data_IF_126922761045
#
_entry.id   IF_126922761045
#
_cell.length_a   1.000
_cell.length_b   1.000
_cell.length_c   1.000
_cell.angle_alpha   90.00
_cell.angle_beta   90.00
_cell.angle_gamma   90.00
#
_symmetry.space_group_name_H-M   'P 1'
#
loop_
_entity.id
_entity.type
_entity.pdbx_description
1 polymer ?
#
# COMPACT_ATOMS: atom_id res chain seq x y z
N UNK A 1 -0.41 2.20 43.30
CA UNK A 1 0.49 1.77 42.46
C UNK A 1 -0.93 2.31 41.39
N UNK A 2 -0.82 3.51 40.43
CA UNK A 2 -1.64 3.92 39.38
C UNK A 2 -2.18 3.32 38.32
N UNK A 3 -2.84 3.24 37.97
CA UNK A 3 -3.44 2.43 36.95
C UNK A 3 -3.52 3.47 35.71
N UNK A 4 -2.67 2.87 35.59
CA UNK A 4 -1.93 3.23 34.39
C UNK A 4 -3.08 2.90 33.00
N UNK A 5 -4.07 3.26 32.76
CA UNK A 5 -4.92 2.52 31.66
C UNK A 5 -5.65 4.11 31.34
N UNK A 6 -4.86 3.84 29.89
CA UNK A 6 -4.56 5.95 29.13
C UNK A 6 -5.59 4.63 27.92
N UNK A 7 -6.73 5.54 28.38
CA UNK A 7 -8.24 5.91 27.33
C UNK A 7 -7.73 6.67 26.76
N UNK A 8 -6.76 6.17 25.48
CA UNK A 8 -6.59 7.71 24.55
C UNK A 8 -7.55 7.06 23.16
N UNK A 9 -9.00 7.48 22.95
CA UNK A 9 -9.57 7.58 21.79
C UNK A 9 -10.17 6.13 21.81
N UNK A 10 -11.32 5.77 22.24
CA UNK A 10 -12.03 4.41 22.36
C UNK A 10 -11.57 3.40 22.83
N UNK A 11 -12.95 3.26 23.95
CA UNK A 11 -12.92 2.13 24.65
C UNK A 11 -11.76 1.17 24.54
N UNK A 12 -11.75 0.26 25.44
CA UNK A 12 -10.97 -0.61 25.90
C UNK A 12 -11.76 -1.60 26.35
N UNK A 13 -12.01 -3.04 25.60
CA UNK A 13 -13.07 -3.61 26.06
C UNK A 13 -11.96 -4.74 27.11
N UNK A 14 -12.36 -4.25 28.28
CA UNK A 14 -11.93 -4.88 29.28
C UNK A 14 -12.09 -6.54 29.39
N UNK A 15 -11.64 -7.51 28.73
CA UNK A 15 -11.71 -8.67 28.35
C UNK A 15 -11.69 -9.22 30.50
N UNK A 16 -12.09 -10.02 30.73
CA UNK A 16 -11.62 -10.84 31.97
C UNK A 16 -10.28 -11.10 31.95
N UNK A 17 -9.24 -10.55 33.05
CA UNK A 17 -8.32 -10.88 32.89
C UNK A 17 -7.63 -12.47 33.13
N UNK A 18 -8.77 -13.45 32.61
CA UNK A 18 -8.24 -15.11 33.04
C UNK A 18 -7.65 -15.30 31.82
N UNK A 19 -7.66 -14.87 30.86
CA UNK A 19 -6.49 -15.03 29.84
C UNK A 19 -4.80 -14.47 29.39
N UNK A 20 -4.80 -13.75 30.50
CA UNK A 20 -3.43 -13.07 30.85
C UNK A 20 -3.05 -13.97 31.59
N UNK A 21 -3.59 -14.63 32.99
CA UNK A 21 -3.16 -15.71 33.86
C UNK A 21 -2.75 -16.80 33.28
N UNK A 22 -3.27 -17.29 32.15
CA UNK A 22 -3.06 -18.28 31.90
C UNK A 22 -1.62 -17.79 30.28
N UNK A 23 -1.43 -17.18 29.71
CA UNK A 23 -0.17 -16.67 29.11
C UNK A 23 0.87 -16.26 30.08
N UNK A 24 0.92 -15.97 31.39
CA UNK A 24 2.08 -15.45 32.20
C UNK A 24 2.83 -17.00 32.55
N UNK A 25 1.59 -18.11 32.76
CA UNK A 25 2.37 -19.35 33.23
C UNK A 25 3.05 -19.94 31.94
N UNK A 26 2.86 -19.53 31.03
CA UNK A 26 4.21 -20.39 29.97
C UNK A 26 4.74 -19.47 29.56
N UNK A 27 5.71 -19.78 30.30
CA UNK A 27 7.23 -19.13 30.07
C UNK A 27 8.10 -19.01 29.03
N UNK A 28 8.17 -19.34 27.71
CA UNK A 28 9.08 -18.64 26.47
C UNK A 28 10.01 -18.05 26.38
N UNK A 29 10.85 -18.53 25.73
CA UNK A 29 12.01 -17.91 25.25
C UNK A 29 11.82 -16.93 24.02
N UNK A 30 10.70 -18.12 23.13
CA UNK A 30 10.45 -17.51 22.01
C UNK A 30 9.07 -16.77 21.89
N UNK A 31 8.97 -15.65 21.38
CA UNK A 31 7.46 -14.93 21.42
C UNK A 31 6.62 -15.84 20.39
N UNK A 32 5.05 -15.65 21.12
CA UNK A 32 4.15 -15.99 20.13
C UNK A 32 4.05 -15.80 18.75
N UNK A 33 3.99 -16.77 17.91
CA UNK A 33 3.56 -16.23 16.65
C UNK A 33 2.64 -15.08 16.32
N UNK A 34 2.79 -14.16 15.45
CA UNK A 34 2.01 -13.15 15.13
C UNK A 34 1.68 -13.39 13.87
N UNK A 35 0.37 -13.65 13.45
CA UNK A 35 -0.11 -13.95 12.35
C UNK A 35 0.27 -12.47 11.27
N UNK A 36 0.45 -11.41 11.86
CA UNK A 36 0.56 -10.02 10.86
C UNK A 36 1.95 -10.18 10.29
N UNK A 37 2.75 -10.82 10.78
CA UNK A 37 4.60 -10.61 10.35
C UNK A 37 5.12 -8.86 11.32
N UNK A 38 3.79 -8.45 12.03
CA UNK A 38 4.06 -7.17 12.43
C UNK A 38 5.11 -7.04 13.15
N UNK A 39 6.37 -6.10 12.97
CA UNK A 39 7.69 -6.06 13.24
C UNK A 39 8.17 -5.84 14.67
N UNK A 40 8.69 -7.05 15.31
CA UNK A 40 9.39 -7.07 17.08
C UNK A 40 10.46 -5.95 17.45
N UNK A 41 9.48 -4.50 18.15
CA UNK A 41 10.30 -3.95 18.51
C UNK A 41 10.48 -4.40 19.81
N UNK A 42 12.07 -4.98 20.10
CA UNK A 42 11.93 -5.42 21.43
C UNK A 42 12.89 -3.99 22.18
N UNK A 43 12.00 -4.14 23.44
CA UNK A 43 12.19 -2.97 24.09
C UNK A 43 13.33 -3.24 25.35
N UNK A 44 14.60 -3.13 24.52
CA UNK A 44 15.56 -3.19 26.00
C UNK A 44 15.61 -2.12 26.59
N UNK A 45 15.04 -2.50 27.73
CA UNK A 45 14.83 -1.61 28.76
C UNK A 45 15.82 -0.02 29.33
N UNK A 46 15.18 0.76 28.50
CA UNK A 46 15.57 2.64 29.87
C UNK A 46 14.59 3.07 28.35
N UNK A 47 13.71 4.24 29.55
CA UNK A 47 12.68 4.99 28.79
C UNK A 47 11.66 5.38 28.08
N UNK A 48 10.62 5.22 28.31
CA UNK A 48 9.10 5.00 27.62
C UNK A 48 9.01 6.19 27.36
N UNK A 49 9.62 7.00 26.32
CA UNK A 49 9.48 7.91 25.29
C UNK A 49 10.43 8.36 23.81
N UNK A 50 11.40 7.43 23.95
CA UNK A 50 12.55 7.85 22.60
C UNK A 50 12.91 6.15 21.72
N UNK A 51 12.10 4.90 21.90
CA UNK A 51 11.98 4.35 21.21
C UNK A 51 11.43 3.70 20.34
N UNK A 52 10.05 4.78 19.56
CA UNK A 52 9.41 4.66 18.79
C UNK A 52 10.57 5.00 17.66
N UNK A 53 10.92 3.95 17.19
CA UNK A 53 11.53 3.98 15.82
C UNK A 53 11.53 5.57 15.31
N UNK A 54 13.06 6.21 15.56
CA UNK A 54 12.80 7.64 15.20
C UNK A 54 13.51 7.49 13.91
N UNK A 55 14.43 6.10 13.83
CA UNK A 55 15.09 6.30 12.26
C UNK A 55 14.19 5.71 11.21
N UNK A 56 12.84 5.65 11.21
CA UNK A 56 11.75 5.70 10.16
C UNK A 56 12.22 5.26 8.96
N UNK A 57 13.17 4.07 8.78
CA UNK A 57 13.99 3.49 7.53
C UNK A 57 12.92 2.52 7.22
N UNK A 58 12.01 1.86 7.95
CA UNK A 58 10.69 0.79 7.91
C UNK A 58 9.90 1.28 7.29
N UNK A 59 9.22 2.78 8.01
CA UNK A 59 8.15 3.17 7.49
C UNK A 59 8.09 4.08 6.57
N UNK A 60 9.19 4.37 5.79
CA UNK A 60 9.36 4.99 4.41
C UNK A 60 9.25 3.92 3.64
N UNK A 61 10.00 2.76 3.66
CA UNK A 61 9.53 1.01 2.93
C UNK A 61 8.63 0.98 2.52
N UNK A 62 7.87 0.32 3.53
CA UNK A 62 6.64 0.24 3.58
C UNK A 62 5.15 0.92 2.64
N UNK A 63 5.42 2.71 3.05
CA UNK A 63 4.49 3.56 2.19
C UNK A 63 5.18 3.56 0.85
N UNK A 64 6.58 3.28 0.23
CA UNK A 64 7.10 3.68 -1.09
C UNK A 64 6.22 1.64 -1.64
N UNK A 65 6.07 0.83 -0.92
CA UNK A 65 5.61 -0.03 -1.22
C UNK A 65 4.06 -0.38 -1.35
N UNK A 66 3.60 0.29 -0.84
CA UNK A 66 2.15 0.55 -1.15
C UNK A 66 1.44 1.14 -2.32
N UNK A 67 2.81 2.56 -2.62
CA UNK A 67 2.51 3.38 -3.57
C UNK A 67 2.95 2.50 -4.67
N UNK A 68 4.16 1.35 -4.54
CA UNK A 68 4.34 0.83 -6.30
C UNK A 68 2.90 0.08 -6.03
N UNK A 69 2.65 -0.73 -5.58
CA UNK A 69 1.16 -1.27 -5.61
C UNK A 69 0.49 -0.68 -6.47
N UNK A 70 -0.45 0.68 -5.66
CA UNK A 70 -1.14 1.44 -6.27
C UNK A 70 -0.63 1.82 -7.95
N UNK A 71 0.95 1.81 -8.28
CA UNK A 71 1.59 2.74 -9.81
C UNK A 71 1.15 1.29 -10.45
N UNK A 72 1.04 0.44 -10.12
CA UNK A 72 0.89 -1.23 -10.76
C UNK A 72 -0.44 -1.32 -11.18
N UNK A 73 -1.19 -1.12 -10.48
CA UNK A 73 -2.52 -1.29 -10.34
C UNK A 73 -3.32 -0.31 -11.43
N UNK A 74 -2.68 0.60 -12.03
CA UNK A 74 -2.81 1.51 -12.81
C UNK A 74 -2.95 0.75 -14.51
N UNK A 75 -1.64 -0.46 -14.60
CA UNK A 75 -1.23 -0.94 -15.64
C UNK A 75 -2.87 -1.60 -16.38
N UNK A 76 -2.80 -1.16 -17.58
CA UNK A 76 -4.46 -1.93 -17.95
C UNK A 76 -4.81 -3.36 -17.94
N UNK A 77 -3.65 -4.13 -18.08
CA UNK A 77 -4.06 -5.42 -17.93
C UNK A 77 -3.58 -5.70 -16.55
N UNK A 78 -3.27 -4.87 -15.55
CA UNK A 78 -3.17 -5.32 -14.15
C UNK A 78 -4.66 -4.66 -13.34
N UNK A 79 -5.20 -4.03 -14.30
CA UNK A 79 -6.65 -3.28 -13.58
C UNK A 79 -7.59 -4.35 -13.70
N UNK A 80 -7.49 -4.29 -14.92
CA UNK A 80 -8.67 -5.85 -15.75
C UNK A 80 -8.67 -7.21 -14.83
N UNK A 81 -7.42 -7.66 -14.87
CA UNK A 81 -7.04 -8.79 -13.33
C UNK A 81 -7.46 -8.58 -12.07
N UNK A 82 -7.39 -7.32 -11.64
CA UNK A 82 -8.14 -6.62 -10.76
C UNK A 82 -9.19 -6.76 -10.79
N UNK A 83 -9.92 -6.10 -11.37
CA UNK A 83 -11.48 -5.76 -11.55
C UNK A 83 -12.38 -7.75 -11.82
N UNK A 84 -12.01 -8.51 -12.86
CA UNK A 84 -12.36 -9.88 -12.76
C UNK A 84 -12.06 -10.40 -11.61
N UNK A 85 -10.99 -10.07 -10.82
CA UNK A 85 -11.25 -10.76 -9.34
C UNK A 85 -12.12 -10.52 -7.93
N UNK A 86 -12.62 -8.89 -8.35
CA UNK A 86 -13.11 -8.21 -7.58
C UNK A 86 -14.89 -8.45 -8.02
N UNK A 87 -15.30 -8.41 -9.45
CA UNK A 87 -16.49 -9.18 -9.64
C UNK A 87 -16.55 -10.55 -9.36
N UNK A 88 -15.50 -11.43 -9.47
CA UNK A 88 -15.83 -12.53 -8.71
C UNK A 88 -16.06 -12.92 -7.14
N UNK A 89 -15.36 -12.26 -6.55
CA UNK A 89 -15.50 -12.13 -4.87
C UNK A 89 -16.77 -11.27 -4.58
N UNK A 90 -17.37 -10.34 -4.97
CA UNK A 90 -18.12 -9.89 -4.74
C UNK A 90 -19.14 -9.59 -5.54
N UNK A 91 -20.27 -10.26 -5.67
CA UNK A 91 -21.18 -10.26 -6.54
C UNK A 91 -22.34 -9.99 -6.18
N UNK A 92 -23.21 -8.18 -6.38
CA UNK A 92 -24.03 -7.49 -6.33
C UNK A 92 -25.17 -7.77 -7.78
N UNK A 93 -25.97 -8.54 -6.74
CA UNK A 93 -27.95 -9.22 -7.50
C UNK A 93 -28.29 -7.85 -7.27
N UNK A 94 -29.18 -7.57 -7.91
CA UNK A 94 -30.26 -6.30 -7.95
C UNK A 94 -31.35 -6.70 -6.88
N UNK A 95 -31.99 -8.30 -6.61
CA UNK A 95 -32.89 -8.77 -5.38
C UNK A 95 -32.61 -9.17 -4.42
N UNK A 96 -30.63 -9.10 -3.89
CA UNK A 96 -30.54 -9.75 -2.72
C UNK A 96 -29.52 -9.25 -2.13
N UNK A 97 -29.21 -9.11 -0.96
CA UNK A 97 -28.42 -8.19 0.09
C UNK A 97 -27.12 -9.23 -0.63
N UNK A 98 -26.23 -8.36 -0.76
CA UNK A 98 -24.68 -8.78 -1.25
C UNK A 98 -23.84 -8.99 -0.28
N UNK A 99 -24.33 -9.27 1.18
CA UNK A 99 -24.02 -9.83 1.87
C UNK A 99 -24.30 -10.30 3.11
N UNK A 100 -24.58 -11.53 3.83
CA UNK A 100 -25.28 -12.02 4.72
C UNK A 100 -25.22 -12.94 5.73
N UNK A 101 -25.10 -12.51 6.97
CA UNK A 101 -24.62 -13.65 7.84
C UNK A 101 -25.22 -14.91 8.09
N UNK A 102 -24.77 -16.37 7.96
CA UNK A 102 -24.90 -17.38 8.36
C UNK A 102 -24.95 -17.67 9.91
N UNK A 103 -25.83 -17.67 10.71
CA UNK A 103 -25.95 -18.38 11.96
C UNK A 103 -26.28 -19.84 12.36
N UNK A 104 -26.33 -20.89 11.94
CA UNK A 104 -27.17 -22.16 11.36
C UNK A 104 -25.99 -22.64 12.35
N UNK A 105 -24.59 -22.77 13.04
CA UNK A 105 -23.79 -23.37 14.04
C UNK A 105 -24.08 -22.62 15.13
N UNK A 106 -24.78 -21.56 15.43
CA UNK A 106 -24.68 -20.74 16.92
C UNK A 106 -25.57 -21.77 17.68
N UNK A 107 -25.10 -22.15 18.67
CA UNK A 107 -26.12 -22.86 19.85
C UNK A 107 -26.40 -21.60 20.74
N UNK A 108 -27.50 -20.39 19.87
CA UNK A 108 -28.44 -19.79 20.79
C UNK A 108 -29.41 -19.44 20.63
N UNK A 109 -30.54 -19.02 21.52
CA UNK A 109 -32.22 -18.89 21.27
C UNK A 109 -32.39 -17.60 19.81
N UNK A 110 -33.44 -18.28 19.23
CA UNK A 110 -33.54 -17.60 17.91
C UNK A 110 -33.18 -16.16 18.21
N UNK A 111 -34.51 -15.71 19.03
CA UNK A 111 -34.21 -14.32 19.79
C UNK A 111 -32.40 -13.46 19.61
N UNK A 112 -31.74 -13.98 20.17
CA UNK A 112 -30.57 -13.59 19.52
C UNK A 112 -30.07 -13.44 18.32
N UNK A 113 -30.03 -14.94 18.05
CA UNK A 113 -29.69 -14.73 16.39
C UNK A 113 -30.07 -13.40 15.56
N UNK A 114 -31.53 -13.38 15.31
CA UNK A 114 -32.52 -12.02 15.13
C UNK A 114 -31.32 -10.98 15.38
N UNK A 115 -31.30 -10.58 16.84
CA UNK A 115 -30.76 -9.09 16.64
C UNK A 115 -29.06 -9.42 16.50
N UNK A 116 -28.20 -10.47 16.42
CA UNK A 116 -27.52 -10.60 15.78
C UNK A 116 -27.36 -10.43 14.27
N UNK A 117 -28.39 -10.23 13.70
CA UNK A 117 -28.70 -10.34 12.04
C UNK A 117 -28.73 -8.91 11.85
N UNK A 118 -29.85 -8.40 12.64
CA UNK A 118 -30.02 -6.75 12.90
C UNK A 118 -29.09 -5.87 13.28
N UNK A 119 -27.71 -6.36 13.93
CA UNK A 119 -26.68 -5.88 14.64
C UNK A 119 -25.51 -6.07 13.29
N UNK A 120 -25.77 -6.69 12.43
CA UNK A 120 -25.27 -7.21 10.93
C UNK A 120 -25.16 -6.02 10.22
N UNK A 121 -26.94 -6.13 10.15
CA UNK A 121 -27.40 -5.06 8.73
C UNK A 121 -26.47 -3.54 8.98
N UNK A 122 -27.01 -3.36 10.68
CA UNK A 122 -26.62 -1.98 11.19
C UNK A 122 -25.14 -1.76 10.63
N UNK A 123 -24.20 -2.63 10.53
CA UNK A 123 -22.34 -2.40 10.68
C UNK A 123 -22.03 -2.20 9.29
N UNK A 124 -23.48 -3.27 8.47
CA UNK A 124 -22.96 -2.88 6.62
C UNK A 124 -23.47 -1.44 6.26
N UNK A 125 -24.72 -1.20 7.26
CA UNK A 125 -24.79 0.08 6.68
C UNK A 125 -24.08 1.27 6.94
N UNK A 126 -23.13 1.35 8.10
CA UNK A 126 -21.82 1.76 8.37
C UNK A 126 -21.15 1.97 7.12
N UNK A 127 -21.01 0.78 6.17
CA UNK A 127 -19.99 0.75 5.20
C UNK A 127 -20.26 1.07 4.16
N UNK A 128 -21.89 1.26 4.26
CA UNK A 128 -22.41 1.89 2.62
C UNK A 128 -22.00 0.77 1.54
N UNK A 129 -22.04 -0.77 2.34
CA UNK A 129 -21.35 -1.94 1.50
C UNK A 129 -22.56 -2.55 0.30
N UNK A 130 -23.40 -1.37 0.21
CA UNK A 130 -24.63 -2.13 -1.13
C UNK A 130 -23.82 -1.12 -2.29
N UNK A 131 -23.04 0.20 -1.85
CA UNK A 131 -22.36 0.90 -3.23
C UNK A 131 -20.64 0.40 -3.22
N UNK A 132 -20.30 0.91 -1.97
CA UNK A 132 -19.08 0.71 -1.85
C UNK A 132 -17.66 -0.54 -1.86
N UNK A 133 -19.04 -1.69 -1.65
CA UNK A 133 -18.28 -2.72 -1.37
C UNK A 133 -17.36 -2.99 -2.29
N UNK A 134 -17.41 -3.01 -3.51
CA UNK A 134 -16.70 -3.33 -4.53
C UNK A 134 -15.29 -2.64 -4.21
N UNK A 135 -15.07 -0.92 -4.31
CA UNK A 135 -14.25 -0.47 -3.98
C UNK A 135 -13.78 -0.60 -2.77
N UNK A 136 -14.05 -0.55 -1.85
CA UNK A 136 -13.44 -1.62 -0.21
C UNK A 136 -12.56 -2.60 -0.70
N UNK A 137 -12.97 -3.56 -1.16
CA UNK A 137 -12.61 -4.73 -1.41
C UNK A 137 -11.07 -4.58 -2.38
N UNK A 138 -11.68 -3.61 -3.49
CA UNK A 138 -10.61 -3.20 -4.50
C UNK A 138 -9.39 -2.65 -3.73
N UNK A 139 -9.52 -1.91 -2.58
CA UNK A 139 -8.39 -1.40 -2.22
C UNK A 139 -7.72 -2.07 -0.91
N UNK A 140 -8.46 -2.99 -0.47
CA UNK A 140 -7.66 -3.69 0.32
C UNK A 140 -6.71 -4.84 -0.41
N UNK A 141 -7.16 -5.26 -1.25
CA UNK A 141 -6.64 -6.32 -2.46
C UNK A 141 -5.15 -5.69 -3.17
N UNK A 142 -5.25 -4.15 -3.14
CA UNK A 142 -4.19 -3.46 -4.00
C UNK A 142 -2.96 -3.04 -2.72
N UNK A 143 -4.23 -2.35 -1.55
CA UNK A 143 -2.79 -2.24 -0.22
C UNK A 143 -2.49 -3.23 0.05
N UNK A 144 -3.19 -4.89 0.02
CA UNK A 144 -2.74 -5.75 1.16
C UNK A 144 -3.51 -6.06 1.90
N UNK A 145 -3.70 -4.63 3.28
CA UNK A 145 -4.54 -4.33 4.09
C UNK A 145 -5.64 -3.26 4.52
N UNK A 146 -6.18 -3.08 5.18
CA UNK A 146 -7.48 -2.28 5.38
C UNK A 146 -7.41 -1.84 6.76
N UNK A 147 -7.55 0.00 6.94
CA UNK A 147 -7.87 -0.36 8.54
C UNK A 147 -9.06 0.98 8.71
N UNK A 148 -9.69 0.54 9.38
CA UNK A 148 -10.98 1.39 9.96
C UNK A 148 -10.94 1.61 11.42
N UNK A 149 -11.45 2.96 11.82
CA UNK A 149 -11.17 3.44 12.91
C UNK A 149 -13.22 3.59 13.10
N UNK A 150 -13.12 2.82 14.54
CA UNK A 150 -14.17 2.75 15.18
C UNK A 150 -14.58 3.40 15.90
N UNK A 151 -15.50 4.13 15.85
CA UNK A 151 -16.16 5.51 16.40
C UNK A 151 -17.24 5.33 17.79
N UNK A 152 -16.93 5.56 18.47
CA UNK A 152 -17.75 5.43 19.61
C UNK A 152 -17.98 6.76 20.47
N UNK A 153 -19.44 6.66 21.04
CA UNK A 153 -19.60 7.73 21.76
C UNK A 153 -19.20 7.88 23.74
N UNK A 154 -18.07 7.84 23.90
CA UNK A 154 -17.49 8.26 25.10
C UNK A 154 -18.53 8.20 26.37
N UNK A 155 -19.30 9.16 25.97
CA UNK A 155 -20.78 9.58 26.87
C UNK A 155 -21.91 8.80 26.66
N UNK A 156 -21.90 8.10 26.04
CA UNK A 156 -23.20 6.80 25.99
C UNK A 156 -22.99 5.52 25.10
N UNK A 157 -21.91 5.12 25.75
CA UNK A 157 -21.26 3.52 25.15
C UNK A 157 -22.91 2.63 24.88
N UNK A 158 -24.24 2.50 25.33
CA UNK A 158 -25.25 2.15 25.07
C UNK A 158 -25.45 2.61 23.52
N UNK A 159 -25.29 3.34 22.95
CA UNK A 159 -25.58 3.72 21.96
C UNK A 159 -24.56 2.90 20.90
N UNK A 160 -23.92 2.42 21.32
CA UNK A 160 -22.82 1.55 20.24
C UNK A 160 -22.16 2.53 19.38
N UNK A 161 -21.40 1.55 18.30
CA UNK A 161 -20.67 2.06 17.39
C UNK A 161 -21.51 3.23 16.67
N UNK A 162 -21.05 4.25 16.32
CA UNK A 162 -21.94 5.39 15.40
C UNK A 162 -21.35 5.58 14.34
N UNK A 163 -19.82 5.43 13.97
CA UNK A 163 -19.08 5.39 12.63
C UNK A 163 -18.21 4.52 12.56
N UNK A 164 -17.94 4.30 11.20
CA UNK A 164 -16.62 3.56 10.67
C UNK A 164 -15.73 4.13 10.02
N UNK A 165 -14.70 4.55 10.32
CA UNK A 165 -13.94 5.51 9.27
C UNK A 165 -12.71 5.00 9.10
N UNK A 166 -12.28 5.23 7.15
CA UNK A 166 -11.48 4.72 6.93
C UNK A 166 -10.19 5.43 7.24
N UNK A 167 -9.41 4.51 7.18
CA UNK A 167 -7.64 5.03 7.41
C UNK A 167 -7.26 4.42 6.61
N UNK A 168 -6.26 5.24 5.15
CA UNK A 168 -5.27 5.20 4.47
C UNK A 168 -4.31 4.46 5.26
N UNK A 169 -3.47 3.14 4.76
CA UNK A 169 -2.89 2.08 5.20
C UNK A 169 -1.29 2.65 5.04
N UNK A 170 -0.95 4.01 4.08
CA UNK A 170 0.05 4.63 4.37
C UNK A 170 0.36 5.42 5.82
N UNK A 171 -0.86 5.60 6.07
CA UNK A 171 -0.99 6.92 7.44
C UNK A 171 -0.68 5.87 9.33
N UNK A 172 -1.08 4.56 8.63
CA UNK A 172 -1.23 3.65 10.17
C UNK A 172 -0.44 2.59 10.11
N UNK A 173 0.23 2.53 11.17
CA UNK A 173 0.73 1.13 11.13
C UNK A 173 0.37 0.12 12.73
N UNK A 174 1.03 -1.03 12.81
CA UNK A 174 0.91 -1.68 13.91
C UNK A 174 1.89 -2.19 14.35
N UNK A 175 2.12 -1.50 15.60
CA UNK A 175 3.36 -1.75 16.66
C UNK A 175 3.51 -3.00 17.15
N UNK A 176 4.42 -3.53 17.63
CA UNK A 176 4.58 -5.14 18.79
C UNK A 176 5.66 -4.73 19.30
N UNK A 177 5.71 -4.35 21.06
CA UNK A 177 6.27 -3.77 21.58
C UNK A 177 6.34 -5.43 22.46
N UNK A 178 7.97 -5.79 22.50
CA UNK A 178 8.44 -7.22 23.41
C UNK A 178 8.84 -6.68 24.41
N UNK A 179 8.43 -6.46 25.91
CA UNK A 179 9.27 -6.41 26.91
C UNK A 179 9.55 -7.66 27.55
N UNK A 180 11.34 -8.34 27.15
CA UNK A 180 12.27 -8.95 27.84
C UNK A 180 12.86 -8.99 29.12
N UNK A 181 12.99 -9.89 30.45
CA UNK A 181 13.70 -10.35 31.33
C UNK A 181 14.71 -10.91 31.37
N UNK A 182 15.22 -10.76 31.92
CA UNK A 182 16.85 -11.88 31.94
C UNK A 182 16.47 -12.86 32.88
N UNK A 183 16.95 -14.10 32.97
CA UNK A 183 16.79 -15.00 34.13
C UNK A 183 17.91 -15.66 34.49
N UNK A 184 17.64 -15.27 35.82
CA UNK A 184 19.10 -15.52 36.40
C UNK A 184 19.81 -17.18 36.31
N UNK A 185 18.72 -18.02 35.87
CA UNK A 185 19.90 -19.17 36.23
C UNK A 185 20.03 -19.40 34.53
N UNK A 186 19.54 -18.93 33.38
CA UNK A 186 20.17 -19.36 32.23
C UNK A 186 20.64 -18.17 31.71
N UNK A 187 20.88 -17.19 31.60
CA UNK A 187 20.92 -15.82 31.16
C UNK A 187 20.11 -15.44 29.82
N UNK A 188 19.13 -16.56 30.02
CA UNK A 188 17.92 -16.12 28.56
C UNK A 188 16.83 -14.68 29.19
N UNK A 189 17.09 -14.32 28.06
CA UNK A 189 15.56 -13.21 27.75
C UNK A 189 14.21 -14.30 27.76
N UNK A 190 13.55 -13.74 28.89
CA UNK A 190 12.28 -14.84 28.90
C UNK A 190 11.11 -13.54 28.59
N UNK A 191 10.25 -13.30 27.99
CA UNK A 191 8.93 -12.63 27.58
C UNK A 191 8.38 -12.22 28.78
N UNK A 192 8.23 -10.92 29.45
CA UNK A 192 7.74 -10.40 30.44
C UNK A 192 6.06 -10.41 30.19
N UNK A 193 6.30 -9.32 29.04
CA UNK A 193 4.76 -8.60 28.56
C UNK A 193 4.78 -8.28 27.10
N UNK A 194 3.72 -8.18 26.27
CA UNK A 194 3.61 -8.09 24.47
C UNK A 194 2.42 -7.19 24.74
N UNK A 195 3.11 -5.80 24.26
CA UNK A 195 2.19 -4.73 24.04
C UNK A 195 2.18 -4.41 22.42
N UNK A 196 0.81 -4.48 21.88
CA UNK A 196 0.31 -4.58 20.41
C UNK A 196 -0.29 -3.14 20.38
N UNK A 197 0.01 -2.18 19.76
CA UNK A 197 -0.67 -0.91 19.39
C UNK A 197 -0.77 -0.36 18.10
N UNK A 198 -1.41 0.40 17.65
CA UNK A 198 -1.36 1.21 16.40
C UNK A 198 -1.11 2.56 16.61
N UNK A 199 -0.06 2.81 15.55
CA UNK A 199 0.17 4.18 15.12
C UNK A 199 -0.38 5.23 14.34
N UNK A 200 -0.79 6.94 14.55
CA UNK A 200 -1.29 7.01 13.64
C UNK A 200 -0.43 8.12 13.47
N UNK A 201 0.02 8.25 11.99
CA UNK A 201 0.35 10.09 11.41
C UNK A 201 -0.12 10.18 10.36
N UNK A 202 -0.36 11.62 10.72
CA UNK A 202 -1.67 12.37 9.19
C UNK A 202 -0.48 12.71 8.11
N UNK A 203 0.75 12.81 8.54
CA UNK A 203 1.66 12.79 6.90
C UNK A 203 3.04 12.11 7.39
N UNK A 204 2.93 11.30 7.04
CA UNK A 204 4.01 10.10 6.76
C UNK A 204 5.05 10.89 5.76
N UNK A 205 6.20 10.60 6.26
CA UNK A 205 7.40 11.09 5.32
C UNK A 205 8.10 12.19 5.15
N UNK A 206 7.30 13.22 5.66
CA UNK A 206 7.46 14.52 5.25
C UNK A 206 7.93 15.14 7.32
N UNK A 207 9.54 14.74 7.36
CA UNK A 207 10.39 15.22 8.03
C UNK A 207 10.24 17.10 7.64
N UNK A 208 9.71 17.72 8.27
CA UNK A 208 9.97 19.07 7.67
C UNK A 208 10.92 19.41 8.82
N UNK A 209 12.36 19.95 8.31
CA UNK A 209 13.70 20.64 8.33
C UNK A 209 13.49 21.30 10.06
N UNK A 210 13.64 20.64 11.18
CA UNK A 210 14.49 21.39 12.04
C UNK A 210 12.70 21.81 13.29
N UNK A 211 11.83 20.47 13.22
CA UNK A 211 10.81 20.91 14.00
C UNK A 211 10.03 19.51 14.42
N UNK A 212 10.34 18.72 15.43
CA UNK A 212 10.12 17.26 15.95
C UNK A 212 8.42 17.11 16.35
N UNK A 213 7.74 17.21 15.12
CA UNK A 213 5.90 16.96 15.38
C UNK A 213 5.65 16.66 14.80
N UNK A 214 6.45 15.59 14.77
CA UNK A 214 5.35 14.08 14.44
C UNK A 214 5.18 13.25 15.66
N UNK A 215 3.75 14.00 16.35
CA UNK A 215 3.04 13.73 17.47
C UNK A 215 2.07 12.77 16.74
N UNK A 216 2.67 11.20 16.46
CA UNK A 216 2.19 9.92 15.75
C UNK A 216 1.01 9.38 17.68
N UNK A 217 -0.09 9.71 17.03
CA UNK A 217 -1.52 9.44 18.16
C UNK A 217 -1.60 7.41 18.30
N UNK A 218 -1.49 7.06 19.35
CA UNK A 218 -1.57 6.34 19.42
C UNK A 218 -2.67 5.47 19.70
N UNK A 219 -2.93 4.19 19.12
CA UNK A 219 -4.65 3.69 19.37
C UNK A 219 -4.67 2.44 19.70
N UNK A 220 -5.25 2.02 20.92
CA UNK A 220 -6.07 0.37 21.03
C UNK A 220 -5.91 -0.39 20.03
N UNK A 221 -6.13 -1.52 20.23
CA UNK A 221 -5.93 -2.53 19.29
C UNK A 221 -7.85 -2.72 18.85
N UNK A 222 -8.57 -2.36 19.98
CA UNK A 222 -9.88 -2.93 19.98
C UNK A 222 -10.38 -1.45 19.46
N UNK A 223 -9.71 -0.39 19.23
CA UNK A 223 -10.09 0.89 18.50
C UNK A 223 -10.28 0.80 16.69
N UNK A 224 -9.61 -0.33 16.31
CA UNK A 224 -9.13 -0.36 14.72
C UNK A 224 -9.74 -1.28 14.64
N UNK A 225 -10.39 -1.81 13.31
CA UNK A 225 -10.62 -2.96 12.37
C UNK A 225 -9.21 -2.62 11.67
N UNK A 226 -8.69 -4.16 11.52
CA UNK A 226 -7.81 -4.43 10.94
C UNK A 226 -7.88 -5.64 10.19
N UNK A 227 -7.62 -5.60 8.89
CA UNK A 227 -7.45 -6.75 8.04
C UNK A 227 -6.36 -6.82 7.32
N UNK A 228 -6.04 -8.07 6.86
CA UNK A 228 -4.69 -8.40 6.08
C UNK A 228 -4.92 -9.25 4.81
N UNK A 229 -4.00 -9.23 4.13
CA UNK A 229 -4.04 -10.55 3.19
C UNK A 229 -3.43 -11.81 3.43
N UNK A 230 -2.98 -11.80 4.63
CA UNK A 230 -2.19 -12.80 5.25
C UNK A 230 -0.92 -13.36 4.67
N UNK A 231 -0.82 -12.16 3.68
CA UNK A 231 0.67 -12.63 2.91
C UNK A 231 2.11 -12.18 3.50
N UNK A 232 3.23 -12.95 3.74
CA UNK A 232 4.40 -12.00 4.10
C UNK A 232 5.48 -12.33 3.20
N UNK A 233 6.50 -11.38 3.56
CA UNK A 233 7.44 -11.26 2.83
C UNK A 233 8.28 -12.51 2.53
N UNK A 234 9.80 -12.45 1.95
CA UNK A 234 10.40 -13.72 2.06
C UNK A 234 11.30 -13.59 3.63
N UNK A 235 11.17 -12.00 4.17
CA UNK A 235 12.15 -12.02 5.90
C UNK A 235 10.89 -12.42 6.63
N UNK A 236 9.54 -13.10 6.63
CA UNK A 236 8.11 -12.67 7.06
C UNK A 236 8.34 -11.94 8.58
N UNK A 237 8.90 -10.47 8.13
CA UNK A 237 8.69 -9.34 8.70
C UNK A 237 7.79 -8.12 8.24
N UNK A 238 6.45 -8.42 7.22
CA UNK A 238 5.74 -7.33 6.54
C UNK A 238 5.25 -8.20 5.71
N UNK A 239 3.64 -7.61 6.05
CA UNK A 239 2.46 -7.86 5.78
C UNK A 239 2.80 -7.28 3.84
N UNK A 240 2.37 -8.33 2.63
CA UNK A 240 2.30 -7.97 1.27
C UNK A 240 1.02 -8.30 0.57
N UNK A 241 0.88 -7.35 -0.33
CA UNK A 241 -0.33 -7.16 -0.94
C UNK A 241 -0.25 -8.59 -1.95
N UNK A 242 -1.43 -9.18 -2.50
CA UNK A 242 -1.38 -10.19 -3.76
C UNK A 242 -0.65 -9.49 -4.94
N UNK A 243 -0.96 -8.00 -5.03
CA UNK A 243 0.01 -7.32 -6.31
C UNK A 243 1.49 -8.04 -6.00
N UNK A 244 2.05 -8.21 -5.32
CA UNK A 244 3.62 -8.42 -4.80
C UNK A 244 4.25 -9.33 -5.87
N UNK A 245 3.70 -10.11 -6.10
CA UNK A 245 4.28 -11.33 -7.45
C UNK A 245 4.41 -10.59 -8.49
N UNK A 246 3.23 -9.37 -8.62
CA UNK A 246 3.16 -9.15 -10.75
C UNK A 246 4.37 -7.59 -10.15
N UNK A 247 4.83 -7.39 -9.51
CA UNK A 247 6.19 -6.37 -9.45
C UNK A 247 6.60 -6.68 -10.60
N UNK A 248 7.94 -7.91 -10.66
CA UNK A 248 8.93 -8.12 -11.41
C UNK A 248 8.11 -8.22 -13.29
N UNK A 249 7.05 -9.00 -13.31
CA UNK A 249 6.58 -8.97 -14.38
C UNK A 249 6.17 -7.87 -15.49
N UNK A 250 5.43 -6.99 -14.66
CA UNK A 250 4.04 -5.88 -15.04
C UNK A 250 6.09 -4.62 -15.49
N UNK A 251 7.04 -4.68 -14.74
CA UNK A 251 8.06 -3.87 -14.55
C UNK A 251 8.68 -4.40 -15.79
N UNK A 252 8.81 -5.74 -16.56
CA UNK A 252 9.66 -6.19 -17.29
C UNK A 252 8.66 -5.77 -18.92
N UNK A 253 7.67 -6.11 -18.71
CA UNK A 253 6.78 -6.03 -19.89
C UNK A 253 6.89 -4.10 -20.12
N UNK A 254 6.51 -3.09 -19.41
CA UNK A 254 6.85 -1.86 -19.59
C UNK A 254 8.03 -1.48 -20.25
N UNK A 255 8.75 -2.23 -19.97
CA UNK A 255 10.52 -2.36 -20.14
C UNK A 255 10.46 -2.63 -21.59
N UNK A 256 9.95 -3.57 -21.87
CA UNK A 256 9.96 -4.45 -23.32
C UNK A 256 9.35 -3.22 -24.44
N UNK A 257 7.99 -3.21 -24.12
CA UNK A 257 7.36 -2.43 -24.62
C UNK A 257 7.88 -0.46 -25.30
N UNK A 258 8.41 0.10 -24.25
CA UNK A 258 9.22 0.79 -24.45
C UNK A 258 10.39 0.40 -25.28
N UNK A 259 11.55 -0.35 -25.03
CA UNK A 259 12.26 -1.04 -25.87
C UNK A 259 11.48 -0.90 -27.53
N UNK A 260 10.50 -1.69 -27.67
CA UNK A 260 10.23 -2.14 -29.19
C UNK A 260 9.90 -0.49 -29.68
N UNK A 261 9.14 0.16 -29.01
CA UNK A 261 8.44 1.78 -29.72
C UNK A 261 9.85 2.39 -30.14
N UNK A 262 10.78 2.22 -29.24
CA UNK A 262 12.75 3.01 -29.42
C UNK A 262 13.30 1.98 -30.47
N UNK A 263 13.19 0.84 -30.74
CA UNK A 263 13.37 0.20 -32.08
C UNK A 263 12.70 0.75 -33.16
N UNK A 264 11.35 0.79 -33.17
CA UNK A 264 10.89 1.07 -34.43
C UNK A 264 11.15 2.76 -34.41
N UNK A 265 11.19 3.75 -33.78
CA UNK A 265 11.17 4.92 -34.15
C UNK A 265 12.39 5.23 -34.22
N UNK A 266 13.35 4.89 -33.91
CA UNK A 266 15.16 5.06 -34.42
C UNK A 266 15.36 4.87 -35.40
N UNK A 267 14.51 3.24 -36.03
CA UNK A 267 14.78 2.79 -37.52
C UNK A 267 13.91 3.49 -38.45
N UNK A 268 13.19 4.44 -38.18
CA UNK A 268 12.31 4.49 -38.83
C UNK A 268 12.40 5.45 -39.75
N UNK A 269 12.85 6.94 -38.94
CA UNK A 269 13.76 7.51 -40.45
C UNK A 269 14.93 6.97 -41.34
N UNK A 270 14.92 7.04 -42.31
CA UNK A 270 16.09 6.74 -43.04
C UNK A 270 17.43 7.53 -42.78
N UNK A 271 18.62 6.83 -42.36
CA UNK A 271 19.69 7.36 -41.96
C UNK A 271 21.09 6.94 -43.11
N UNK A 272 21.14 7.99 -44.20
CA UNK A 272 22.47 8.15 -44.50
C UNK A 272 23.25 9.02 -44.52
N UNK A 273 24.48 8.40 -44.70
CA UNK A 273 26.23 9.27 -44.50
C UNK A 273 26.64 9.65 -45.54
N UNK A 274 26.76 10.70 -46.03
CA UNK A 274 27.68 11.47 -46.70
C UNK A 274 28.88 11.38 -46.77
N UNK A 275 29.57 10.81 -47.78
CA UNK A 275 30.89 11.06 -47.55
C UNK A 275 31.20 12.19 -49.00
N UNK A 276 32.20 13.31 -48.54
CA UNK A 276 32.71 14.19 -49.51
C UNK A 276 33.70 14.36 -48.94
N UNK A 277 34.42 14.42 -50.33
CA UNK A 277 36.17 14.44 -50.75
C UNK A 277 36.45 15.45 -51.15
N UNK A 278 37.10 16.18 -50.18
CA UNK A 278 37.34 17.74 -49.69
C UNK A 278 39.12 18.20 -50.43
N UNK A 279 39.61 16.98 -50.59
CA UNK A 279 41.25 17.02 -51.46
C UNK A 279 41.76 17.98 -51.54
N UNK A 280 42.78 18.71 -51.93
CA UNK A 280 43.28 19.88 -52.60
C UNK A 280 42.79 20.89 -52.48
N UNK A 281 42.19 20.97 -51.04
CA UNK A 281 41.33 22.90 -50.89
C UNK A 281 41.85 22.96 -49.74
N UNK A 282 42.07 24.36 -49.44
CA UNK A 282 42.67 24.69 -47.98
C UNK A 282 41.19 24.46 -47.30
N UNK A 283 41.16 24.59 -45.72
CA UNK A 283 39.94 24.44 -44.70
C UNK A 283 38.67 25.46 -45.13
N UNK A 284 39.02 26.47 -45.44
CA UNK A 284 38.39 27.41 -45.41
C UNK A 284 37.57 27.19 -46.92
N UNK A 285 38.04 27.13 -48.17
CA UNK A 285 36.67 26.46 -49.18
C UNK A 285 36.36 24.82 -48.81
N UNK A 286 36.78 23.81 -48.11
CA UNK A 286 36.44 22.82 -48.04
C UNK A 286 35.28 22.80 -47.21
N UNK A 287 35.16 23.60 -46.25
CA UNK A 287 34.05 23.66 -45.22
C UNK A 287 32.65 24.57 -46.38
N UNK A 288 33.16 25.65 -46.74
CA UNK A 288 32.19 26.16 -47.71
C UNK A 288 31.86 25.18 -48.84
N UNK A 289 32.53 24.35 -49.42
CA UNK A 289 32.05 23.09 -50.36
C UNK A 289 31.16 22.59 -50.07
N UNK A 290 31.17 21.90 -48.64
CA UNK A 290 30.83 21.05 -48.10
C UNK A 290 29.51 21.67 -47.40
N UNK A 291 29.45 22.86 -47.01
CA UNK A 291 27.86 23.44 -47.35
C UNK A 291 27.41 23.84 -47.85
N UNK A 292 27.43 23.94 -49.33
CA UNK A 292 26.94 23.96 -50.46
C UNK A 292 25.98 22.88 -50.74
N UNK A 293 27.31 21.14 -50.71
CA UNK A 293 26.58 20.59 -51.18
C UNK A 293 25.70 19.68 -49.83
N UNK A 294 25.65 19.82 -48.77
CA UNK A 294 24.70 19.85 -48.31
C UNK A 294 23.46 20.43 -48.09
N UNK A 295 23.06 22.02 -48.02
CA UNK A 295 22.39 22.75 -48.96
C UNK A 295 21.48 21.85 -49.74
N UNK A 296 22.19 21.42 -51.00
CA UNK A 296 21.55 20.92 -52.29
C UNK A 296 20.82 20.19 -51.94
N UNK A 297 21.36 18.71 -50.61
CA UNK A 297 20.75 17.66 -50.91
C UNK A 297 19.92 17.42 -49.58
N UNK A 298 20.07 18.64 -48.99
CA UNK A 298 18.65 18.93 -47.49
C UNK A 298 17.40 18.22 -47.98
N UNK A 299 16.63 17.30 -47.64
CA UNK A 299 15.54 17.03 -47.95
C UNK A 299 14.87 17.15 -46.34
N UNK A 300 13.88 17.97 -46.61
CA UNK A 300 13.19 18.89 -45.30
C UNK A 300 11.68 18.50 -45.48
N UNK A 301 11.38 16.77 -45.38
CA UNK A 301 9.94 16.45 -45.49
C UNK A 301 9.50 16.02 -44.13
N UNK A 302 8.88 17.05 -43.42
CA UNK A 302 8.48 16.95 -41.72
C UNK A 302 6.54 16.64 -41.65
N UNK A 303 6.92 15.52 -41.40
CA UNK A 303 5.21 15.06 -41.22
C UNK A 303 4.61 15.66 -39.85
N UNK A 304 3.28 16.24 -40.34
CA UNK A 304 2.45 16.76 -39.37
C UNK A 304 1.84 16.17 -38.49
N UNK A 305 2.69 15.75 -36.77
CA UNK A 305 1.46 15.18 -36.47
C UNK A 305 -0.06 15.03 -36.12
N UNK A 306 -0.62 16.54 -36.49
CA UNK A 306 -1.97 16.76 -36.16
C UNK A 306 -2.79 16.78 -37.33
N UNK A 307 -2.20 17.27 -38.77
CA UNK A 307 -2.92 16.54 -39.94
C UNK A 307 -2.60 15.26 -40.64
N UNK A 308 -1.81 14.82 -39.91
CA UNK A 308 -1.12 13.83 -40.92
C UNK A 308 -0.71 14.03 -42.29
N UNK A 309 -0.74 15.33 -43.14
CA UNK A 309 0.50 15.65 -44.01
C UNK A 309 1.75 15.75 -43.92
N UNK A 310 1.96 15.02 -45.10
CA UNK A 310 3.54 15.50 -45.66
C UNK A 310 3.69 17.47 -45.72
N UNK A 311 4.13 17.88 -44.81
CA UNK A 311 5.13 19.20 -45.25
C UNK A 311 6.17 19.12 -45.99
N UNK A 312 5.88 19.39 -47.03
CA UNK A 312 7.27 19.48 -48.38
C UNK A 312 7.15 21.25 -48.45
N UNK A 313 7.96 22.03 -47.92
CA UNK A 313 8.11 22.81 -48.61
C UNK A 313 8.67 23.03 -49.97
N UNK A 314 8.85 22.16 -50.51
CA UNK A 314 9.11 22.11 -51.92
C UNK A 314 7.38 21.61 -52.65
N UNK A 315 6.85 22.65 -53.72
CA UNK A 315 5.62 21.91 -54.28
C UNK A 315 6.70 21.06 -55.57
N UNK A 316 6.50 19.96 -55.04
CA UNK A 316 7.12 18.71 -56.57
C UNK A 316 6.43 17.34 -56.13
N UNK A 317 5.19 17.01 -56.80
CA UNK A 317 5.10 15.29 -56.66
C UNK A 317 5.55 15.10 -57.86
N UNK A 318 6.96 14.47 -57.12
CA UNK A 318 7.66 13.48 -58.03
C UNK A 318 6.85 12.29 -58.12
N UNK A 319 6.29 11.73 -59.18
CA UNK A 319 5.95 9.85 -59.24
C UNK A 319 6.52 9.31 -58.37
#
# INVERSE_FOLDING_TARGET
MAENTVSLFGFEIKRKKQSDKEAERIKSVVAPQSDDGAGYITASGSHFGQYIDIDGDNTKDNIAMINKYRGISIHPEVDMAIEDIVNEAIVNNADESTLSLNTDEIDAPDNIKKIVQEEFDNVLSMFDASEHAHDLFKRWYIDGRIYHHILVDEKNEKAGIQEVRFIDATKIRKVKEVKTKKDPATNADIIESINEYFIYTEKPGKTSAGQIQNKGVKFTLDSINYVTSGLLDESRKKVVSHLHKCIKPVNQLRMMEDSLVIYRLSRAPERRIFYVDVGNLPKGKAEEYMKNIMTKYRNKLVYDAGTGELRDDRKHMSM
#
